data_IF_465912056276
#
_entry.id   IF_465912056276
#
_cell.length_a   1.000
_cell.length_b   1.000
_cell.length_c   1.000
_cell.angle_alpha   90.00
_cell.angle_beta   90.00
_cell.angle_gamma   90.00
#
_symmetry.space_group_name_H-M   'P 1'
#
loop_
_entity.id
_entity.type
_entity.pdbx_description
1 polymer ?
#
# COMPACT_ATOMS: atom_id res chain seq x y z
N UNK A 1 19.19 34.70 28.78
CA UNK A 1 19.57 34.99 30.50
C UNK A 1 18.01 34.93 30.41
N UNK A 2 16.40 35.00 31.33
CA UNK A 2 15.49 36.03 31.16
C UNK A 2 15.69 35.82 32.80
N UNK A 3 15.79 36.76 34.02
CA UNK A 3 16.21 37.14 35.57
C UNK A 3 17.10 36.27 35.65
N UNK A 4 18.37 35.96 34.72
CA UNK A 4 19.53 36.23 35.17
C UNK A 4 20.15 34.70 35.91
N UNK A 5 19.34 33.61 35.52
CA UNK A 5 19.48 32.00 35.60
C UNK A 5 20.09 31.49 34.03
N UNK A 6 21.13 30.59 34.06
CA UNK A 6 20.90 29.89 32.93
C UNK A 6 19.46 28.54 33.05
N UNK A 7 18.61 29.00 31.87
CA UNK A 7 17.57 28.06 32.19
C UNK A 7 18.06 27.24 30.49
N UNK A 8 17.66 26.04 30.63
CA UNK A 8 17.64 24.77 29.42
C UNK A 8 16.37 25.32 29.02
N UNK A 9 16.79 25.92 27.60
CA UNK A 9 15.93 26.00 26.93
C UNK A 9 15.47 24.46 25.70
N UNK A 10 14.58 24.43 25.90
CA UNK A 10 14.57 22.76 25.02
C UNK A 10 14.20 23.05 23.42
N UNK A 11 15.68 22.44 23.36
CA UNK A 11 15.78 22.50 21.56
C UNK A 11 14.38 22.07 20.86
N UNK A 12 14.36 22.72 20.01
CA UNK A 12 13.60 23.15 19.55
C UNK A 12 13.38 21.05 18.30
N UNK A 13 12.20 20.57 18.18
CA UNK A 13 12.34 18.90 17.99
C UNK A 13 13.17 19.35 16.35
N UNK A 14 13.98 18.38 16.25
CA UNK A 14 14.58 18.27 14.64
C UNK A 14 15.03 17.06 14.31
N UNK A 15 15.44 16.52 12.87
CA UNK A 15 15.91 15.47 12.47
C UNK A 15 17.22 15.40 13.01
N UNK A 16 17.71 16.21 13.78
CA UNK A 16 19.08 16.08 14.01
C UNK A 16 19.76 15.10 14.73
N UNK A 17 20.44 13.78 14.55
CA UNK A 17 20.55 12.70 15.59
C UNK A 17 19.44 11.98 15.12
N UNK A 18 18.36 12.20 14.56
CA UNK A 18 17.40 10.80 14.51
C UNK A 18 17.87 9.93 13.47
N UNK A 19 17.93 9.03 13.36
CA UNK A 19 18.59 7.75 12.62
C UNK A 19 17.49 6.85 12.15
N UNK A 20 16.85 7.10 10.92
CA UNK A 20 16.06 6.07 10.16
C UNK A 20 16.49 4.65 9.97
N UNK A 21 15.14 3.84 9.62
CA UNK A 21 15.60 2.76 9.27
C UNK A 21 15.45 3.26 7.56
N UNK A 22 16.74 1.97 6.71
CA UNK A 22 16.39 1.97 5.35
C UNK A 22 15.10 2.20 4.90
N UNK A 23 15.27 2.39 3.73
CA UNK A 23 13.49 3.33 3.04
C UNK A 23 12.60 3.99 3.65
N UNK A 24 12.81 4.49 4.75
CA UNK A 24 12.67 5.78 5.63
C UNK A 24 13.33 7.09 5.69
N UNK A 25 12.72 8.16 6.04
CA UNK A 25 13.56 9.17 6.16
C UNK A 25 12.69 10.50 7.15
N UNK A 26 13.92 11.08 7.85
CA UNK A 26 13.43 11.76 9.03
C UNK A 26 12.27 13.12 8.60
N UNK A 27 11.18 13.01 8.92
CA UNK A 27 10.45 14.97 8.77
C UNK A 27 10.07 14.78 9.92
N UNK A 28 10.51 16.44 9.94
CA UNK A 28 9.15 16.83 11.08
C UNK A 28 7.88 17.32 10.55
N UNK A 29 6.68 16.57 11.84
CA UNK A 29 5.62 16.22 10.99
C UNK A 29 4.94 16.73 12.91
N UNK A 30 4.05 17.68 12.22
CA UNK A 30 2.92 18.39 13.61
C UNK A 30 4.27 18.30 14.80
N UNK A 31 5.03 19.43 14.35
CA UNK A 31 6.46 19.66 15.63
C UNK A 31 7.48 18.61 15.76
N UNK A 32 7.35 17.47 15.32
CA UNK A 32 8.46 16.21 15.65
C UNK A 32 8.85 15.45 14.66
N UNK A 33 10.20 15.51 14.98
CA UNK A 33 10.84 14.37 14.23
C UNK A 33 9.99 13.17 14.49
N UNK A 34 9.98 12.31 12.54
CA UNK A 34 8.78 10.99 12.52
C UNK A 34 10.01 10.48 11.40
N UNK A 35 9.93 9.05 11.02
CA UNK A 35 10.76 8.50 10.39
C UNK A 35 9.41 8.44 9.35
N UNK A 36 9.21 8.98 8.32
CA UNK A 36 8.25 8.49 7.26
C UNK A 36 8.86 7.94 6.05
N UNK A 37 7.90 6.88 5.42
CA UNK A 37 8.78 6.32 4.20
C UNK A 37 9.06 7.39 2.76
N UNK A 38 10.16 6.97 2.36
CA UNK A 38 10.40 7.53 1.12
C UNK A 38 9.67 7.18 -0.21
N UNK A 39 9.01 6.41 -0.30
CA UNK A 39 8.31 5.54 -1.28
C UNK A 39 7.07 5.36 -0.81
N UNK A 40 5.73 5.62 -1.61
CA UNK A 40 4.75 4.54 -1.65
C UNK A 40 4.55 4.33 -2.59
N UNK A 41 5.06 2.64 -2.66
CA UNK A 41 4.57 1.59 -3.73
C UNK A 41 3.04 1.71 -3.95
N UNK A 42 3.00 1.31 -4.98
CA UNK A 42 1.77 1.35 -5.76
C UNK A 42 1.66 -0.23 -6.39
N UNK A 43 0.18 -0.66 -6.40
CA UNK A 43 0.30 -2.00 -7.33
C UNK A 43 -0.78 -1.88 -7.44
N UNK A 44 -1.25 -2.20 -9.14
CA UNK A 44 -2.24 -1.91 -10.08
C UNK A 44 -2.65 -3.14 -10.89
N UNK A 45 -3.66 -3.18 -10.90
CA UNK A 45 -3.90 -4.44 -12.78
C UNK A 45 -4.93 -3.88 -13.26
N UNK A 46 -4.84 -3.65 -14.62
CA UNK A 46 -6.07 -3.52 -15.53
C UNK A 46 -6.26 -4.50 -16.71
N UNK A 47 -7.86 -4.56 -17.15
CA UNK A 47 -8.43 -5.48 -17.85
C UNK A 47 -7.68 -5.81 -18.85
N UNK A 48 -6.79 -5.28 -19.33
CA UNK A 48 -5.94 -6.42 -20.57
C UNK A 48 -4.27 -6.24 -19.85
N UNK A 49 -4.42 -7.92 -19.89
CA UNK A 49 -3.48 -8.52 -18.48
C UNK A 49 -2.33 -8.08 -17.58
N UNK A 50 -2.42 -6.48 -18.02
CA UNK A 50 -1.12 -5.93 -17.14
C UNK A 50 -1.29 -5.46 -15.70
N UNK A 51 -0.36 -6.80 -14.88
CA UNK A 51 -0.16 -6.17 -13.74
C UNK A 51 1.16 -5.37 -13.65
N UNK A 52 0.90 -4.39 -12.62
CA UNK A 52 2.26 -4.25 -11.57
C UNK A 52 2.56 -4.14 -10.57
N UNK A 53 3.41 -4.46 -10.16
CA UNK A 53 3.49 -5.15 -8.88
C UNK A 53 4.53 -3.86 -8.04
N UNK A 54 4.37 -4.18 -6.66
CA UNK A 54 5.16 -3.01 -5.87
C UNK A 54 6.66 -2.15 -5.70
N UNK A 55 7.36 -3.57 -6.22
CA UNK A 55 9.03 -3.47 -6.55
C UNK A 55 8.59 -2.83 -7.98
N UNK A 56 7.72 -2.08 -8.58
CA UNK A 56 7.94 -1.95 -10.48
C UNK A 56 7.66 -2.86 -11.81
N UNK A 57 7.59 -3.94 -11.11
CA UNK A 57 7.68 -4.91 -12.37
C UNK A 57 6.58 -5.32 -12.94
N UNK A 58 6.18 -4.94 -14.52
CA UNK A 58 5.27 -5.13 -15.17
C UNK A 58 5.23 -6.37 -15.89
N UNK A 59 4.08 -6.73 -15.94
CA UNK A 59 3.88 -8.67 -16.57
C UNK A 59 2.50 -8.48 -17.15
N UNK A 60 2.39 -9.57 -17.56
CA UNK A 60 1.31 -10.03 -18.56
C UNK A 60 0.22 -11.43 -17.97
N UNK A 61 -0.89 -11.51 -17.52
CA UNK A 61 -1.24 -12.69 -16.83
C UNK A 61 -2.93 -13.14 -17.40
N UNK A 62 -2.52 -14.57 -18.24
CA UNK A 62 -3.47 -14.90 -19.28
C UNK A 62 -4.49 -15.99 -18.09
N UNK A 63 -5.07 -15.97 -16.86
CA UNK A 63 -6.13 -16.67 -16.42
C UNK A 63 -7.42 -16.59 -16.18
N UNK A 64 -8.02 -17.62 -16.17
CA UNK A 64 -9.48 -17.41 -15.96
C UNK A 64 -10.35 -17.68 -14.56
N UNK A 65 -9.38 -18.10 -13.38
CA UNK A 65 -9.77 -17.88 -11.86
C UNK A 65 -9.40 -16.86 -11.62
N UNK A 66 -9.95 -17.00 -9.90
CA UNK A 66 -9.94 -16.09 -9.40
C UNK A 66 -8.71 -16.00 -8.32
N UNK A 67 -7.32 -15.04 -8.67
CA UNK A 67 -6.35 -14.97 -8.30
C UNK A 67 -5.64 -13.66 -7.08
N UNK A 68 -4.99 -14.00 -6.22
CA UNK A 68 -4.77 -13.47 -5.41
C UNK A 68 -3.55 -12.19 -6.02
N UNK A 69 -4.02 -11.04 -5.84
CA UNK A 69 -3.31 -9.96 -6.14
C UNK A 69 -2.32 -9.26 -5.04
N UNK A 70 -2.57 -9.14 -3.98
CA UNK A 70 -2.19 -8.23 -2.32
C UNK A 70 -2.84 -9.70 -1.78
N UNK A 71 -1.99 -9.82 -0.62
CA UNK A 71 -2.36 -10.40 0.92
C UNK A 71 -0.97 -9.81 1.63
N UNK A 72 -1.37 -9.78 2.97
CA UNK A 72 -0.53 -9.81 4.00
C UNK A 72 0.04 -11.23 4.33
N UNK A 73 1.31 -11.49 4.00
CA UNK A 73 2.03 -12.75 4.05
C UNK A 73 2.33 -12.81 5.65
N UNK A 74 2.23 -13.42 6.63
CA UNK A 74 2.36 -13.69 8.64
C UNK A 74 1.34 -13.00 9.08
N UNK A 75 0.89 -13.73 10.01
CA UNK A 75 0.38 -12.86 11.45
C UNK A 75 1.74 -11.73 11.71
N UNK A 76 1.78 -10.61 11.09
CA UNK A 76 1.98 -9.71 12.03
C UNK A 76 0.70 -8.91 12.60
N UNK A 77 1.14 -8.94 14.59
CA UNK A 77 -0.15 -8.06 15.16
C UNK A 77 0.25 -7.02 15.10
N UNK A 78 1.00 -6.01 14.18
CA UNK A 78 1.19 -4.64 14.14
C UNK A 78 0.64 -4.43 12.57
N UNK A 79 0.20 -5.52 11.79
CA UNK A 79 0.17 -4.72 10.40
C UNK A 79 -1.83 -5.05 10.32
N UNK A 80 -2.71 -4.66 9.43
CA UNK A 80 -3.86 -4.79 8.85
C UNK A 80 -3.58 -6.15 8.21
N UNK A 81 -4.39 -7.21 8.43
CA UNK A 81 -4.57 -8.14 7.01
C UNK A 81 -5.48 -7.96 6.37
N UNK A 82 -5.10 -7.91 5.59
CA UNK A 82 -6.10 -7.77 3.98
C UNK A 82 -5.81 -8.99 2.90
N UNK A 83 -6.55 -9.11 2.27
CA UNK A 83 -6.21 -10.24 1.08
C UNK A 83 -7.70 -8.96 0.06
N UNK A 84 -6.68 -9.33 -1.25
CA UNK A 84 -7.13 -8.31 -2.62
C UNK A 84 -7.51 -9.51 -3.66
N UNK A 85 -8.55 -10.33 -4.26
CA UNK A 85 -8.20 -10.92 -4.81
C UNK A 85 -9.39 -10.25 -6.33
N UNK A 86 -8.57 -10.52 -7.29
CA UNK A 86 -9.37 -10.53 -8.99
C UNK A 86 -9.62 -11.93 -9.20
N UNK A 87 -10.75 -11.64 -9.77
CA UNK A 87 -11.67 -12.89 -10.86
C UNK A 87 -11.30 -12.60 -11.96
N UNK A 88 -10.52 -13.28 -12.85
CA UNK A 88 -10.28 -13.34 -14.11
C UNK A 88 -11.30 -13.99 -15.28
N UNK A 89 -11.62 -13.76 -16.12
CA UNK A 89 -12.72 -14.46 -17.51
C UNK A 89 -12.10 -13.95 -18.45
N UNK A 90 -12.69 -15.12 -19.74
CA UNK A 90 -12.13 -14.86 -21.32
C UNK A 90 -14.10 -13.99 -21.78
N UNK A 91 -13.59 -13.10 -22.56
CA UNK A 91 -14.96 -12.52 -22.79
C UNK A 91 -14.70 -12.64 -24.43
N UNK A 92 -15.58 -13.30 -25.05
CA UNK A 92 -15.85 -13.66 -26.59
C UNK A 92 -14.12 -14.39 -26.63
N UNK A 93 -13.27 -13.59 -27.00
CA UNK A 93 -11.66 -13.93 -27.85
C UNK A 93 -11.04 -15.04 -26.18
N UNK A 94 -10.82 -16.25 -26.48
CA UNK A 94 -10.48 -17.28 -26.04
C UNK A 94 -9.01 -16.72 -25.65
N UNK A 95 -8.34 -16.20 -26.14
CA UNK A 95 -6.73 -15.91 -26.42
C UNK A 95 -6.49 -14.85 -24.86
N UNK A 96 -7.61 -14.15 -24.56
CA UNK A 96 -7.01 -13.01 -23.53
C UNK A 96 -8.33 -13.36 -22.04
N UNK A 97 -7.58 -12.66 -21.00
CA UNK A 97 -8.70 -12.54 -19.98
C UNK A 97 -8.66 -11.45 -19.43
N UNK A 98 -9.73 -10.98 -18.79
CA UNK A 98 -10.29 -9.65 -18.38
C UNK A 98 -10.48 -9.64 -16.74
N UNK A 99 -9.97 -8.79 -16.07
CA UNK A 99 -11.01 -9.04 -14.72
C UNK A 99 -11.91 -8.43 -14.39
N UNK A 100 -13.20 -9.07 -14.12
CA UNK A 100 -14.67 -9.15 -14.11
C UNK A 100 -14.89 -8.74 -13.09
N UNK A 101 -13.84 -8.80 -11.86
CA UNK A 101 -14.64 -8.50 -10.82
C UNK A 101 -13.62 -8.52 -9.40
N UNK A 102 -13.40 -7.39 -8.52
CA UNK A 102 -12.23 -7.66 -7.47
C UNK A 102 -12.98 -7.55 -6.12
N UNK A 103 -12.65 -8.40 -5.26
CA UNK A 103 -12.87 -8.43 -4.35
C UNK A 103 -12.02 -8.06 -2.99
N UNK A 104 -12.00 -7.17 -2.37
CA UNK A 104 -11.41 -6.70 -0.82
C UNK A 104 -11.63 -7.14 0.35
N UNK A 105 -10.96 -7.91 1.13
CA UNK A 105 -11.42 -8.34 2.25
C UNK A 105 -10.48 -7.71 2.99
N UNK A 106 -11.27 -6.86 4.26
CA UNK A 106 -10.11 -6.12 5.07
C UNK A 106 -10.47 -6.30 6.38
N UNK A 107 -9.64 -6.99 7.39
CA UNK A 107 -10.64 -6.71 9.03
C UNK A 107 -11.75 -7.73 8.80
N UNK A 108 -12.93 -7.42 9.19
CA UNK A 108 -14.21 -8.01 8.69
C UNK A 108 -14.88 -7.46 7.71
N UNK A 109 -14.66 -6.67 7.03
CA UNK A 109 -15.17 -6.40 5.86
C UNK A 109 -14.86 -7.06 4.41
N UNK A 110 -16.03 -7.41 3.57
CA UNK A 110 -15.73 -8.45 2.51
C UNK A 110 -16.15 -7.24 1.25
N UNK A 111 -15.65 -6.28 0.50
CA UNK A 111 -16.37 -5.77 -0.25
C UNK A 111 -16.29 -6.05 -1.79
N UNK A 112 -16.64 -6.03 -2.72
CA UNK A 112 -16.77 -6.77 -4.06
C UNK A 112 -17.34 -5.68 -4.71
N UNK A 113 -16.51 -5.39 -6.09
CA UNK A 113 -16.83 -4.45 -7.17
C UNK A 113 -16.73 -5.11 -8.54
N UNK A 114 -18.10 -5.41 -9.16
CA UNK A 114 -17.94 -5.91 -10.76
C UNK A 114 -18.08 -5.14 -11.35
N UNK A 115 -17.42 -5.11 -12.43
CA UNK A 115 -17.45 -4.61 -13.86
C UNK A 115 -18.95 -4.01 -13.99
N UNK A 116 -20.08 -2.49 -14.84
CA UNK A 116 -20.98 -2.51 -14.90
C UNK A 116 -22.14 -2.33 -13.78
N UNK A 117 -21.37 -2.82 -12.37
CA UNK A 117 -22.73 -2.07 -11.64
C UNK A 117 -22.32 -0.94 -11.12
N UNK A 118 -23.15 -0.05 -11.83
CA UNK A 118 -23.94 1.36 -11.36
C UNK A 118 -24.68 1.31 -10.07
N UNK A 119 -24.33 1.60 -8.36
CA UNK A 119 -24.54 1.91 -7.38
C UNK A 119 -25.88 2.36 -7.55
#
# INVERSE_FOLDING_TARGET
MVDGWPKCMPKKPSCHGVHCKPGTLCQVVNGWPKCVPTHKPVCWASGHPHYHTFDGHSYDFHGTCSYTVVKTCSHKPKLPAFHIIAKSQKRGNTRVSFVSQVTVKVYHYNITMVKYEHG
#
